data_IF_566884731611
#
_entry.id   IF_566884731611
#
_cell.length_a   1.000
_cell.length_b   1.000
_cell.length_c   1.000
_cell.angle_alpha   90.00
_cell.angle_beta   90.00
_cell.angle_gamma   90.00
#
_symmetry.space_group_name_H-M   'P 1'
#
loop_
_entity.id
_entity.type
_entity.pdbx_description
1 polymer ?
#
# COMPACT_ATOMS: atom_id res chain seq x y z
N UNK A 1 0.13 17.28 -8.91
CA UNK A 1 0.75 16.19 -9.77
C UNK A 1 1.85 16.27 -10.42
N UNK A 2 2.89 15.20 -10.18
CA UNK A 2 3.75 15.54 -11.69
C UNK A 2 3.34 13.74 -12.17
N UNK A 3 3.23 14.17 -13.70
CA UNK A 3 2.97 12.42 -14.19
C UNK A 3 4.43 12.78 -15.12
N UNK A 4 5.21 11.35 -15.06
CA UNK A 4 6.26 11.06 -15.18
C UNK A 4 5.74 9.80 -16.97
N UNK A 5 6.12 10.33 -17.64
CA UNK A 5 5.19 8.82 -18.75
C UNK A 5 6.35 8.78 -19.66
N UNK A 6 6.51 7.15 -19.60
CA UNK A 6 7.62 6.70 -20.68
C UNK A 6 9.20 7.32 -20.76
N UNK A 7 9.81 7.20 -19.68
CA UNK A 7 10.79 8.24 -19.21
C UNK A 7 11.96 7.20 -18.55
N UNK A 8 13.24 8.03 -18.97
CA UNK A 8 13.76 7.19 -18.76
C UNK A 8 15.26 7.76 -17.98
N UNK A 9 16.09 7.20 -16.63
CA UNK A 9 17.04 8.01 -16.07
C UNK A 9 16.59 9.52 -15.64
N UNK A 10 15.40 9.54 -14.51
CA UNK A 10 14.49 10.54 -13.74
C UNK A 10 15.19 10.77 -12.48
N UNK A 11 15.43 12.10 -11.76
CA UNK A 11 15.78 12.51 -10.53
C UNK A 11 14.84 13.71 -10.16
N UNK A 12 13.98 13.28 -8.95
CA UNK A 12 13.15 14.24 -8.62
C UNK A 12 13.85 14.25 -6.99
N UNK A 13 14.26 15.35 -6.78
CA UNK A 13 14.79 15.43 -5.49
C UNK A 13 14.11 17.08 -4.65
N UNK A 14 14.13 17.14 -3.55
CA UNK A 14 14.16 18.61 -2.89
C UNK A 14 12.54 19.74 -3.32
N UNK A 15 11.93 18.83 -3.58
CA UNK A 15 10.90 19.70 -3.37
C UNK A 15 9.75 19.14 -2.88
N UNK A 16 8.43 20.01 -2.83
CA UNK A 16 7.03 20.07 -2.32
C UNK A 16 5.86 19.87 -2.62
N UNK A 17 5.27 18.76 -2.83
CA UNK A 17 4.20 18.93 -3.54
C UNK A 17 2.55 19.24 -3.06
N UNK A 18 2.19 20.07 -2.62
CA UNK A 18 0.75 20.34 -2.12
C UNK A 18 -0.19 20.29 -2.67
N UNK A 19 -1.13 19.37 -2.46
CA UNK A 19 -2.62 18.74 -2.86
C UNK A 19 -3.74 19.50 -2.35
N UNK A 20 -5.42 19.55 -2.89
CA UNK A 20 -6.12 19.68 -1.81
C UNK A 20 -6.20 18.23 -1.15
N UNK A 21 -6.44 18.40 -0.25
CA UNK A 21 -7.01 16.77 0.90
C UNK A 21 -8.37 16.35 0.52
N UNK A 22 -9.66 17.41 -0.11
CA UNK A 22 -10.48 17.41 -0.13
C UNK A 22 -11.04 17.12 -1.91
N UNK A 23 -10.07 17.18 -2.74
CA UNK A 23 -10.13 16.77 -4.32
C UNK A 23 -9.87 15.40 -4.59
N UNK A 24 -10.33 14.43 -4.87
CA UNK A 24 -9.83 13.14 -5.57
C UNK A 24 -8.82 13.27 -6.86
N UNK A 25 -8.19 12.15 -7.08
CA UNK A 25 -7.65 12.02 -8.28
C UNK A 25 -6.60 13.27 -8.11
N UNK A 26 -6.06 14.18 -7.22
CA UNK A 26 -5.20 14.36 -6.90
C UNK A 26 -3.85 14.35 -6.19
N UNK A 27 -3.34 13.03 -7.61
CA UNK A 27 -2.20 12.42 -6.89
C UNK A 27 -0.87 13.55 -7.04
N UNK A 28 -0.11 12.67 -6.11
CA UNK A 28 1.47 13.46 -5.86
C UNK A 28 2.66 13.49 -7.17
N UNK A 29 2.85 11.94 -7.24
CA UNK A 29 3.98 11.62 -7.99
C UNK A 29 3.60 10.32 -9.24
N UNK A 30 3.26 10.54 -10.35
CA UNK A 30 3.24 9.48 -11.29
C UNK A 30 3.92 8.95 -11.72
N UNK A 31 4.40 7.44 -11.36
CA UNK A 31 5.77 7.19 -11.80
C UNK A 31 4.76 6.09 -13.21
N UNK A 32 4.91 6.46 -14.71
CA UNK A 32 4.02 5.79 -15.73
C UNK A 32 4.86 5.02 -16.56
N UNK A 33 5.29 3.49 -16.78
CA UNK A 33 5.98 3.26 -17.84
C UNK A 33 7.32 3.64 -17.80
N UNK A 34 8.18 3.91 -16.81
CA UNK A 34 9.31 4.86 -16.35
C UNK A 34 10.29 3.82 -16.15
N UNK A 35 11.43 4.05 -16.54
CA UNK A 35 12.32 2.99 -15.57
C UNK A 35 13.76 4.29 -15.28
N UNK A 36 14.50 3.27 -13.86
CA UNK A 36 15.86 3.68 -13.23
C UNK A 36 15.54 5.24 -12.89
N UNK A 37 14.41 5.49 -11.78
CA UNK A 37 13.74 6.72 -11.11
C UNK A 37 14.25 6.64 -9.89
N UNK A 38 14.70 7.71 -9.66
CA UNK A 38 15.31 8.00 -7.95
C UNK A 38 14.59 9.03 -7.81
N UNK A 39 13.33 9.41 -6.66
CA UNK A 39 12.73 10.02 -5.74
C UNK A 39 13.71 10.31 -4.41
N UNK A 40 13.57 11.62 -3.70
CA UNK A 40 14.47 11.78 -2.54
C UNK A 40 14.20 13.19 -2.20
N UNK A 41 14.10 12.67 -0.93
CA UNK A 41 14.23 14.16 0.12
C UNK A 41 12.93 15.06 -0.46
N UNK A 42 11.76 14.25 -0.96
CA UNK A 42 10.44 15.18 -1.19
C UNK A 42 9.84 15.30 -0.03
N UNK A 43 8.70 15.92 0.16
CA UNK A 43 7.38 16.76 0.76
C UNK A 43 6.40 16.37 0.13
N UNK A 44 5.37 15.49 0.39
CA UNK A 44 4.08 14.98 -0.79
C UNK A 44 2.92 15.16 -0.29
N UNK A 45 1.88 15.75 0.21
CA UNK A 45 0.69 16.11 1.10
C UNK A 45 -0.38 16.25 0.03
N UNK A 46 -1.24 15.37 -0.20
CA UNK A 46 -2.27 15.23 -1.26
C UNK A 46 -3.43 14.45 -1.09
N UNK A 47 -4.75 14.78 -1.62
CA UNK A 47 -5.64 14.16 -2.03
C UNK A 47 -5.80 12.41 -1.94
N UNK A 48 -5.28 12.90 -3.30
CA UNK A 48 -4.72 11.43 -3.83
C UNK A 48 -3.74 10.83 -3.69
N UNK A 49 -3.05 9.79 -4.52
CA UNK A 49 -2.20 8.48 -3.87
C UNK A 49 -1.18 9.63 -4.21
N UNK A 50 0.12 9.38 -3.09
CA UNK A 50 0.89 10.70 -2.93
C UNK A 50 2.43 10.29 -3.98
N UNK A 51 2.89 8.73 -3.97
CA UNK A 51 3.44 8.05 -5.24
C UNK A 51 2.98 7.49 -5.62
N UNK A 52 2.76 6.93 -7.19
CA UNK A 52 1.94 6.15 -7.52
C UNK A 52 2.53 5.44 -9.03
N UNK A 53 3.43 4.64 -8.87
CA UNK A 53 3.72 3.72 -9.79
C UNK A 53 2.80 3.35 -10.72
N UNK A 54 2.67 3.59 -12.15
CA UNK A 54 1.64 2.90 -12.75
C UNK A 54 2.23 2.29 -14.16
N UNK A 55 2.32 1.51 -14.42
CA UNK A 55 2.22 0.67 -16.09
C UNK A 55 0.76 0.18 -16.91
N UNK A 56 0.89 0.94 -18.27
CA UNK A 56 -0.14 0.89 -19.03
C UNK A 56 0.61 0.08 -20.19
N UNK A 57 1.78 1.29 -20.53
CA UNK A 57 2.21 0.39 -22.12
C UNK A 57 3.26 -0.50 -21.84
N UNK A 58 3.99 -0.16 -20.78
CA UNK A 58 5.14 -1.14 -20.50
C UNK A 58 5.33 -1.58 -19.06
N UNK A 59 6.53 -1.85 -18.68
CA UNK A 59 6.79 -2.51 -17.53
C UNK A 59 7.13 -1.11 -16.51
N UNK A 60 7.95 -1.19 -15.71
CA UNK A 60 8.59 -0.04 -15.10
C UNK A 60 9.33 -1.03 -13.84
N UNK A 61 10.79 -0.80 -14.19
CA UNK A 61 11.64 -1.29 -13.34
C UNK A 61 12.56 -0.32 -12.69
N UNK A 62 12.98 -0.35 -11.11
CA UNK A 62 14.91 0.58 -10.90
C UNK A 62 13.77 1.44 -10.40
N UNK A 63 13.03 1.51 -9.11
CA UNK A 63 12.43 2.79 -9.11
C UNK A 63 12.97 2.64 -7.31
N UNK A 64 13.98 3.79 -6.87
CA UNK A 64 14.42 3.92 -5.33
C UNK A 64 13.70 5.20 -5.34
N UNK A 65 12.56 5.30 -4.30
CA UNK A 65 12.18 6.38 -2.66
C UNK A 65 12.71 6.12 -1.70
N UNK A 66 13.28 7.84 -1.64
CA UNK A 66 14.21 7.65 -0.02
C UNK A 66 14.08 9.07 0.87
N UNK A 67 14.16 9.38 1.56
CA UNK A 67 13.94 10.14 2.83
C UNK A 67 12.90 11.09 2.12
N UNK A 68 12.02 10.77 2.32
CA UNK A 68 10.35 11.29 1.96
C UNK A 68 9.26 11.69 3.38
N UNK A 69 9.45 12.97 3.41
CA UNK A 69 7.76 12.69 3.87
C UNK A 69 6.65 12.41 3.10
N UNK A 70 5.19 12.09 3.59
CA UNK A 70 4.37 11.91 2.62
C UNK A 70 2.92 11.69 3.80
N UNK A 71 1.86 12.33 3.07
CA UNK A 71 0.31 12.46 3.83
C UNK A 71 -0.60 12.58 2.94
N UNK A 72 -1.58 11.60 2.69
CA UNK A 72 -2.30 11.23 1.40
C UNK A 72 -3.91 11.13 1.90
N UNK A 73 -4.80 11.38 1.76
CA UNK A 73 -6.49 11.20 1.99
C UNK A 73 -6.79 9.49 1.31
N UNK A 74 -5.78 9.16 0.42
CA UNK A 74 -5.63 7.96 -0.36
C UNK A 74 -4.73 7.00 0.14
N UNK A 75 -3.63 6.70 -0.70
CA UNK A 75 -2.94 6.03 -0.37
C UNK A 75 -1.51 6.98 0.20
N UNK A 76 -0.49 6.61 0.52
CA UNK A 76 1.18 7.00 0.70
C UNK A 76 1.92 6.68 -0.72
N UNK A 77 1.90 5.26 -0.84
CA UNK A 77 3.08 4.78 -1.58
C UNK A 77 1.61 3.93 -2.82
N UNK A 78 1.46 3.64 -3.79
CA UNK A 78 0.60 2.84 -4.22
C UNK A 78 0.93 2.08 -5.49
N UNK A 79 0.88 1.11 -5.52
CA UNK A 79 1.29 0.17 -7.15
C UNK A 79 -0.06 0.31 -7.69
N UNK A 80 -0.56 0.67 -8.57
CA UNK A 80 -1.62 0.58 -9.81
C UNK A 80 -2.40 1.94 -9.43
N UNK A 81 -3.60 1.13 -9.84
CA UNK A 81 -4.21 0.15 -10.23
C UNK A 81 -3.87 -0.05 -11.40
N UNK A 82 -3.35 1.06 -12.52
CA UNK A 82 -2.71 0.31 -13.58
C UNK A 82 -1.53 -0.46 -13.68
N UNK A 83 -1.98 -1.80 -14.01
CA UNK A 83 -0.98 -2.62 -13.25
C UNK A 83 -0.73 -3.67 -15.00
N UNK A 84 -0.99 -3.41 -15.67
CA UNK A 84 -0.57 -3.92 -16.87
C UNK A 84 0.43 -4.73 -17.07
N UNK A 85 1.93 -4.60 -17.03
CA UNK A 85 2.66 -4.73 -17.13
C UNK A 85 3.58 -4.86 -15.50
N UNK A 86 5.27 -5.64 -16.03
CA UNK A 86 5.45 -5.39 -14.51
C UNK A 86 6.14 -4.32 -13.90
N UNK A 87 6.09 -4.62 -12.03
CA UNK A 87 6.77 -3.75 -11.71
C UNK A 87 7.92 -4.36 -10.88
N UNK A 88 9.45 -3.98 -11.23
CA UNK A 88 10.06 -4.88 -10.59
C UNK A 88 11.12 -4.03 -9.81
N UNK A 89 11.90 -4.05 -8.76
CA UNK A 89 13.06 -4.10 -8.10
C UNK A 89 12.99 -2.49 -7.49
N UNK A 90 11.68 -2.13 -6.70
CA UNK A 90 11.99 -0.98 -6.05
C UNK A 90 12.28 -0.95 -4.46
N UNK A 91 12.47 0.38 -4.42
CA UNK A 91 13.24 0.62 -2.93
C UNK A 91 12.56 1.73 -2.38
N UNK A 92 12.28 1.25 -1.51
CA UNK A 92 11.43 2.67 -0.18
C UNK A 92 12.34 2.38 0.68
N UNK A 93 12.79 3.57 1.46
CA UNK A 93 13.72 3.60 2.84
C UNK A 93 13.50 5.00 3.41
N UNK A 94 13.95 4.90 4.64
CA UNK A 94 13.82 5.97 5.53
C UNK A 94 12.59 7.07 4.77
N UNK A 95 10.99 6.46 5.28
CA UNK A 95 10.04 7.67 5.15
C UNK A 95 9.27 7.50 6.15
N UNK A 96 8.41 8.57 6.27
CA UNK A 96 7.66 9.02 7.18
C UNK A 96 6.42 9.31 6.34
N UNK A 97 5.39 8.43 6.87
CA UNK A 97 3.97 8.34 6.13
C UNK A 97 3.40 9.00 7.88
N UNK A 98 2.42 10.09 7.39
CA UNK A 98 1.36 10.61 8.40
C UNK A 98 0.32 10.60 7.81
N UNK A 99 -0.86 10.13 8.60
CA UNK A 99 -2.58 10.51 8.50
C UNK A 99 -2.82 9.93 7.16
N UNK A 100 -2.45 8.74 6.89
CA UNK A 100 -2.39 8.45 5.58
C UNK A 100 -3.60 7.66 5.37
N UNK A 101 -4.60 7.18 4.72
CA UNK A 101 -5.83 6.27 4.56
C UNK A 101 -5.13 4.88 4.62
N UNK A 102 -4.20 4.75 3.13
CA UNK A 102 -3.20 3.71 3.35
C UNK A 102 -1.84 4.08 3.62
N UNK A 103 -1.11 3.27 3.95
CA UNK A 103 0.31 3.15 4.42
C UNK A 103 1.09 2.90 2.61
N UNK A 104 1.57 2.00 2.82
CA UNK A 104 1.68 0.69 1.70
C UNK A 104 1.00 -0.14 0.99
N UNK A 105 0.95 0.58 -0.43
CA UNK A 105 -0.55 -0.19 -1.31
C UNK A 105 -0.05 -0.94 -2.30
N UNK A 106 -0.65 -2.23 -2.45
CA UNK A 106 -0.38 -2.83 -3.85
C UNK A 106 -2.17 -3.31 -4.20
N UNK A 107 -2.28 -2.44 -5.44
CA UNK A 107 -3.60 -2.23 -5.82
C UNK A 107 -2.93 -3.09 -7.31
N UNK A 108 -3.17 -4.53 -7.43
CA UNK A 108 -2.94 -5.08 -8.64
C UNK A 108 -3.94 -5.40 -9.17
N UNK A 109 -4.38 -5.40 -10.29
CA UNK A 109 -5.79 -5.27 -11.25
C UNK A 109 -5.86 -6.54 -12.84
N UNK A 110 -4.46 -5.80 -13.25
CA UNK A 110 -4.29 -5.72 -14.57
C UNK A 110 -3.55 -6.83 -15.48
N UNK A 111 -2.99 -7.91 -14.45
CA UNK A 111 -1.91 -8.97 -14.37
C UNK A 111 -0.52 -9.18 -14.77
N UNK A 112 -0.19 -7.66 -14.65
CA UNK A 112 1.73 -6.95 -14.82
C UNK A 112 1.78 -7.75 -13.30
N UNK A 113 2.94 -9.34 -12.86
CA UNK A 113 3.52 -9.34 -12.06
C UNK A 113 4.40 -8.30 -11.31
N UNK A 114 4.57 -8.34 -9.91
CA UNK A 114 5.12 -7.54 -9.12
C UNK A 114 6.25 -8.13 -8.70
N UNK A 115 7.55 -8.12 -7.93
CA UNK A 115 8.33 -8.84 -8.17
C UNK A 115 9.46 -7.79 -7.17
N UNK A 116 10.59 -8.56 -6.59
CA UNK A 116 11.84 -8.11 -5.75
C UNK A 116 11.09 -6.46 -5.34
N UNK A 117 10.68 -6.28 -4.29
CA UNK A 117 9.98 -5.26 -3.47
C UNK A 117 10.65 -5.06 -2.19
N UNK A 118 10.99 -3.57 -1.94
CA UNK A 118 11.35 -3.24 -0.42
C UNK A 118 11.52 -2.32 0.13
N UNK A 119 10.91 -2.83 1.11
CA UNK A 119 10.54 -1.48 1.93
C UNK A 119 10.91 -1.54 3.83
N UNK A 120 11.50 -0.35 3.61
CA UNK A 120 12.97 -0.31 5.14
C UNK A 120 12.96 0.78 5.87
N UNK A 121 12.98 0.70 7.10
CA UNK A 121 13.04 2.34 7.75
C UNK A 121 11.77 2.91 7.32
N UNK A 122 10.78 2.25 8.11
CA UNK A 122 9.14 2.87 8.07
C UNK A 122 8.50 3.82 8.63
N UNK A 123 8.33 5.13 8.97
CA UNK A 123 7.03 5.11 10.57
C UNK A 123 5.91 5.59 9.88
N UNK A 124 5.01 4.93 9.81
CA UNK A 124 3.49 4.85 9.61
C UNK A 124 2.77 5.76 10.32
N UNK A 125 1.67 6.32 10.41
CA UNK A 125 0.57 6.81 10.67
C UNK A 125 -0.26 6.48 9.82
N UNK A 126 -1.72 5.60 10.17
CA UNK A 126 -2.85 5.67 9.20
C UNK A 126 -3.99 6.08 10.06
N UNK A 127 -5.33 6.26 9.35
CA UNK A 127 -6.18 6.59 9.63
C UNK A 127 -7.66 6.18 9.18
N UNK A 128 -8.99 6.31 9.25
CA UNK A 128 -10.20 6.13 8.62
C UNK A 128 -10.39 7.96 7.95
N UNK A 129 -10.44 7.89 6.48
CA UNK A 129 -11.03 8.83 5.99
C UNK A 129 -12.63 8.69 6.03
N UNK A 130 -13.55 9.76 5.38
CA UNK A 130 -14.75 9.59 4.95
C UNK A 130 -15.19 8.12 3.93
N UNK A 131 -15.89 7.79 3.90
CA UNK A 131 -16.41 6.39 3.23
C UNK A 131 -15.86 6.18 1.84
N UNK A 132 -15.98 7.34 1.24
CA UNK A 132 -16.50 7.46 -0.03
C UNK A 132 -14.55 7.69 -0.68
N UNK A 133 -13.77 7.65 -0.32
CA UNK A 133 -12.37 7.74 -0.14
C UNK A 133 -12.16 6.42 -0.10
N UNK A 134 -11.18 5.87 -1.27
CA UNK A 134 -10.68 4.49 -1.24
C UNK A 134 -9.41 4.35 0.01
N UNK A 135 -9.83 3.11 0.74
CA UNK A 135 -8.92 2.77 1.93
C UNK A 135 -9.60 2.96 2.72
N UNK A 136 -9.34 1.74 4.09
CA UNK A 136 -9.64 1.31 5.32
C UNK A 136 -8.85 1.78 6.52
N UNK A 137 -7.72 2.61 6.79
CA UNK A 137 -6.58 2.94 7.44
C UNK A 137 -5.77 1.94 7.73
N UNK A 138 -5.61 0.87 6.99
CA UNK A 138 -4.33 -0.32 6.27
C UNK A 138 -2.95 0.29 6.39
N UNK A 139 -1.84 0.11 7.20
CA UNK A 139 -0.67 0.53 7.09
C UNK A 139 0.21 -0.48 6.26
N UNK A 140 -0.10 -1.63 5.83
CA UNK A 140 0.39 -2.24 4.87
C UNK A 140 -1.31 -2.98 3.83
N UNK A 141 -1.57 -2.90 2.60
CA UNK A 141 -2.91 -2.89 1.75
C UNK A 141 -1.58 -3.71 0.58
N UNK A 142 -1.69 -5.32 0.73
CA UNK A 142 -1.94 -5.97 -0.41
C UNK A 142 -2.66 -6.71 -1.22
N UNK A 143 -3.01 -6.35 -2.63
CA UNK A 143 -3.93 -6.87 -3.30
C UNK A 143 -3.76 -7.38 -4.42
N UNK A 144 -4.28 -8.54 -5.12
CA UNK A 144 -4.42 -9.08 -6.62
C UNK A 144 -5.58 -9.77 -6.51
N UNK A 145 -6.08 -9.13 -7.74
CA UNK A 145 -7.27 -9.92 -8.49
C UNK A 145 -7.69 -9.60 -9.74
N UNK A 146 -8.06 -10.26 -10.51
CA UNK A 146 -8.62 -9.34 -11.97
C UNK A 146 -9.72 -7.90 -12.04
N UNK A 147 -9.25 -6.92 -12.65
CA UNK A 147 -10.02 -5.62 -12.81
C UNK A 147 -11.40 -5.71 -12.99
N UNK A 148 -11.45 -6.96 -14.01
CA UNK A 148 -12.85 -7.37 -14.31
C UNK A 148 -12.90 -8.79 -14.85
N UNK A 149 -13.70 -9.63 -15.94
CA UNK A 149 -13.54 -10.43 -16.23
C UNK A 149 -12.60 -11.11 -17.37
N UNK A 150 -12.34 -9.57 -17.72
CA UNK A 150 -11.59 -9.89 -19.29
C UNK A 150 -9.86 -9.98 -18.71
N UNK A 151 -9.79 -9.03 -17.33
CA UNK A 151 -8.32 -8.78 -16.93
C UNK A 151 -7.69 -10.47 -16.52
N UNK A 152 -6.34 -10.47 -16.59
CA UNK A 152 -5.59 -11.18 -15.77
C UNK A 152 -5.26 -11.21 -14.77
N UNK A 153 -4.89 -12.14 -14.03
CA UNK A 153 -4.70 -12.06 -12.38
C UNK A 153 -3.15 -11.92 -12.31
N UNK A 154 -2.66 -11.39 -11.37
CA UNK A 154 -0.44 -11.08 -11.50
C UNK A 154 -0.52 -11.82 -9.93
N UNK A 155 0.46 -12.44 -10.13
CA UNK A 155 1.78 -12.83 -9.16
C UNK A 155 2.39 -11.52 -8.17
N UNK A 156 2.62 -11.55 -7.00
CA UNK A 156 3.16 -10.20 -6.01
C UNK A 156 4.18 -11.34 -5.24
N UNK A 157 5.16 -11.06 -5.26
CA UNK A 157 6.85 -11.59 -5.22
C UNK A 157 7.47 -10.80 -4.17
N UNK A 158 8.28 -12.13 -3.05
CA UNK A 158 9.84 -11.71 -3.12
C UNK A 158 9.88 -10.64 -2.68
N UNK A 159 8.60 -9.34 -1.51
CA UNK A 159 8.25 -8.35 -0.70
C UNK A 159 8.79 -8.19 0.72
N UNK A 160 9.62 -7.41 0.93
CA UNK A 160 10.39 -7.38 2.40
C UNK A 160 9.90 -5.86 3.42
N UNK A 161 9.41 -6.31 4.22
CA UNK A 161 8.93 -5.25 4.84
C UNK A 161 10.16 -4.90 5.83
N UNK A 162 11.22 -4.39 6.30
CA UNK A 162 11.77 -4.37 7.05
C UNK A 162 11.91 -3.16 8.26
N UNK A 163 12.06 -3.01 9.51
CA UNK A 163 12.28 -1.71 10.56
C UNK A 163 11.07 -0.57 10.42
N UNK A 164 9.63 -1.13 10.64
CA UNK A 164 8.60 -0.76 10.14
C UNK A 164 7.66 -0.12 11.44
N UNK A 165 7.60 0.82 11.93
CA UNK A 165 7.18 1.16 13.22
C UNK A 165 5.37 1.45 12.72
N UNK A 166 4.44 1.40 12.89
CA UNK A 166 3.19 1.59 12.56
C UNK A 166 2.16 1.64 13.53
N UNK A 167 0.97 3.18 13.44
CA UNK A 167 0.66 3.40 14.53
C UNK A 167 -1.37 3.62 13.41
N UNK A 168 -1.91 2.61 13.29
CA UNK A 168 -2.96 2.82 12.42
C UNK A 168 -4.80 2.49 13.11
N UNK A 169 -5.28 2.42 12.40
CA UNK A 169 -6.74 2.09 12.91
C UNK A 169 -7.60 0.90 12.59
N UNK A 170 -6.28 0.35 11.80
CA UNK A 170 -7.08 -1.29 10.73
C UNK A 170 -6.01 -2.03 10.39
N UNK A 171 -5.28 -3.42 10.33
CA UNK A 171 -4.82 -4.04 10.60
C UNK A 171 -4.34 -4.02 9.04
N UNK A 172 -2.80 -4.93 8.94
CA UNK A 172 -2.56 -5.17 7.51
C UNK A 172 -2.89 -6.12 6.22
N UNK A 173 -3.54 -5.85 5.52
CA UNK A 173 -4.58 -6.59 4.97
C UNK A 173 -3.46 -7.27 3.31
N UNK A 174 -3.76 -8.59 3.37
CA UNK A 174 -3.66 -9.34 2.17
C UNK A 174 -4.20 -10.47 1.74
N UNK A 175 -4.66 -9.90 0.15
CA UNK A 175 -5.80 -10.69 -0.36
C UNK A 175 -4.74 -10.50 -1.61
N UNK A 176 -4.35 -12.32 -1.96
CA UNK A 176 -4.18 -12.93 -3.20
C UNK A 176 -5.63 -13.33 -3.88
N UNK A 177 -5.17 -14.01 -4.91
CA UNK A 177 -6.55 -14.78 -5.57
C UNK A 177 -6.25 -15.63 -6.22
N UNK A 178 -7.16 -16.93 -5.91
CA UNK A 178 -7.02 -18.60 -6.63
C UNK A 178 -6.16 -18.72 -7.56
N UNK A 179 -5.23 -18.09 -8.73
CA UNK A 179 -4.81 -18.30 -9.34
C UNK A 179 -3.42 -17.01 -9.36
N UNK A 180 -3.17 -15.99 -8.44
CA UNK A 180 -2.50 -15.05 -8.16
C UNK A 180 -2.23 -14.68 -6.96
N UNK A 181 -1.23 -15.58 -6.70
CA UNK A 181 -0.77 -15.80 -4.96
C UNK A 181 0.29 -14.50 -5.00
N UNK A 182 0.14 -14.43 -3.52
CA UNK A 182 1.24 -13.72 -3.03
C UNK A 182 2.43 -14.47 -2.13
N UNK A 183 3.47 -14.40 -2.64
CA UNK A 183 4.64 -15.36 -2.34
C UNK A 183 5.63 -14.59 -1.89
N UNK A 184 6.85 -15.47 -0.74
CA UNK A 184 7.58 -14.98 -0.28
C UNK A 184 6.95 -13.35 0.09
N UNK A 185 6.37 -12.96 1.16
CA UNK A 185 6.43 -12.24 1.76
C UNK A 185 7.05 -12.18 3.11
N UNK A 186 7.49 -10.70 3.27
CA UNK A 186 8.24 -10.85 4.59
C UNK A 186 8.45 -9.66 5.31
N UNK A 187 7.61 -9.84 6.64
CA UNK A 187 7.68 -8.88 7.85
C UNK A 187 8.66 -9.09 8.84
N UNK A 188 9.78 -8.03 8.93
CA UNK A 188 10.82 -8.06 10.01
C UNK A 188 10.93 -6.62 10.68
N UNK A 189 11.35 -7.52 11.67
CA UNK A 189 11.47 -6.03 13.07
C UNK A 189 10.71 -4.96 12.64
N UNK A 190 9.36 -5.29 12.96
CA UNK A 190 7.93 -4.60 13.14
C UNK A 190 7.72 -4.32 14.63
N UNK A 191 6.88 -3.02 14.45
CA UNK A 191 6.09 -2.59 15.85
C UNK A 191 4.84 -1.96 15.20
N UNK A 192 3.52 -2.41 15.65
CA UNK A 192 2.26 -2.31 15.05
C UNK A 192 1.52 -1.61 16.37
N UNK A 193 0.85 -0.50 16.47
CA UNK A 193 -0.07 0.01 17.61
C UNK A 193 -1.31 0.27 16.75
N UNK A 194 -2.74 -1.10 17.02
CA UNK A 194 -3.78 -0.76 16.45
C UNK A 194 -4.75 0.11 17.60
N UNK A 195 -5.08 1.18 17.12
CA UNK A 195 -5.85 1.71 18.37
C UNK A 195 -6.87 2.44 17.28
N UNK A 196 -8.33 2.97 18.01
CA UNK A 196 -9.93 3.51 17.16
C UNK A 196 -9.33 4.76 17.96
N UNK A 197 -9.66 5.85 17.27
CA UNK A 197 -9.20 7.65 17.53
C UNK A 197 -9.79 8.17 16.07
N UNK A 198 -10.30 7.92 15.41
CA UNK A 198 -11.50 8.42 14.38
C UNK A 198 -12.63 7.85 14.64
N UNK A 199 -13.96 8.98 14.23
CA UNK A 199 -14.91 8.68 14.32
C UNK A 199 -15.80 7.77 13.32
N UNK A 200 -14.79 7.57 12.24
CA UNK A 200 -15.51 6.72 10.75
C UNK A 200 -15.44 5.05 11.19
N UNK A 201 -16.68 4.52 10.78
CA UNK A 201 -16.87 3.20 10.84
C UNK A 201 -15.69 2.16 10.28
N UNK A 202 -15.48 1.17 11.25
CA UNK A 202 -14.45 0.42 10.44
C UNK A 202 -14.93 -0.86 10.44
N UNK A 203 -14.22 -1.72 10.28
CA UNK A 203 -14.97 -3.38 10.27
C UNK A 203 -15.29 -3.40 8.45
N UNK A 204 -14.47 -2.55 7.65
CA UNK A 204 -14.69 -3.31 5.88
C UNK A 204 -13.40 -3.30 5.51
N UNK A 205 -13.03 -4.19 4.57
CA UNK A 205 -12.04 -4.70 3.42
C UNK A 205 -12.49 -3.83 2.47
N UNK A 206 -11.24 -3.32 1.33
CA UNK A 206 -11.70 -2.81 0.70
C UNK A 206 -11.01 -3.41 -0.61
N UNK A 207 -11.81 -3.52 -1.59
CA UNK A 207 -11.73 -4.95 -2.41
C UNK A 207 -11.31 -3.91 -4.05
N UNK A 208 -11.82 -2.64 -4.09
CA UNK A 208 -11.49 -1.82 -4.67
C UNK A 208 -10.48 -1.39 -5.49
N UNK A 209 -10.66 -1.14 -6.91
CA UNK A 209 -11.53 -1.60 -8.02
C UNK A 209 -11.46 -3.02 -8.25
N UNK A 210 -12.51 -4.03 -8.76
CA UNK A 210 -12.19 -5.35 -9.23
C UNK A 210 -12.95 -6.42 -8.66
N UNK A 211 -12.64 -6.89 -8.20
CA UNK A 211 -13.23 -8.58 -8.13
C UNK A 211 -14.05 -8.77 -6.83
N UNK A 212 -14.29 -7.30 -6.08
CA UNK A 212 -15.21 -7.22 -4.96
C UNK A 212 -15.12 -5.60 -4.22
N UNK A 213 -16.69 -5.40 -3.62
CA UNK A 213 -16.48 -3.76 -3.53
C UNK A 213 -16.03 -3.86 -2.00
N UNK A 214 -17.01 -3.37 -1.08
CA UNK A 214 -16.57 -3.37 0.44
C UNK A 214 -17.26 -4.45 0.78
N UNK A 215 -16.08 -5.52 1.85
CA UNK A 215 -16.37 -6.43 2.38
C UNK A 215 -16.40 -6.35 4.39
N UNK A 216 -17.36 -6.90 4.48
CA UNK A 216 -17.04 -6.77 5.97
C UNK A 216 -16.60 -7.52 6.78
N UNK A 217 -15.86 -7.18 7.63
CA UNK A 217 -15.18 -8.18 8.64
C UNK A 217 -14.97 -7.98 10.32
N UNK A 218 -13.94 -8.96 10.53
CA UNK A 218 -13.60 -8.47 11.73
C UNK A 218 -11.79 -8.21 11.98
N UNK A 219 -11.82 -6.94 12.23
CA UNK A 219 -10.69 -6.28 12.57
C UNK A 219 -9.28 -7.62 13.30
N UNK A 220 -8.08 -8.05 12.66
CA UNK A 220 -6.88 -8.77 12.93
C UNK A 220 -5.87 -7.77 12.44
N UNK A 221 -4.84 -7.93 13.03
CA UNK A 221 -3.31 -7.28 13.26
C UNK A 221 -3.27 -7.95 11.46
N UNK A 222 -2.66 -8.97 11.25
CA UNK A 222 -2.88 -9.31 10.26
C UNK A 222 -3.56 -10.18 9.49
N UNK A 223 -4.40 -9.80 8.73
CA UNK A 223 -5.67 -10.50 7.82
C UNK A 223 -5.39 -10.82 5.86
N UNK A 224 -5.13 -12.22 6.04
CA UNK A 224 -4.49 -12.64 5.10
C UNK A 224 -5.88 -14.18 4.24
N UNK A 225 -5.38 -13.79 2.69
CA UNK A 225 -6.05 -15.22 2.29
C UNK A 225 -5.06 -15.26 0.76
N UNK A 226 -4.80 -16.57 0.48
CA UNK A 226 -4.29 -16.93 -0.81
C UNK A 226 -2.65 -16.40 -1.17
N UNK A 227 -2.33 -17.02 0.23
CA UNK A 227 -0.64 -16.22 0.41
C UNK A 227 0.10 -17.91 0.28
N UNK A 228 1.28 -18.21 0.40
CA UNK A 228 2.65 -18.95 0.52
C UNK A 228 3.89 -18.05 0.51
N UNK A 229 4.81 -18.88 1.78
CA UNK A 229 5.86 -18.58 2.13
C UNK A 229 5.85 -17.00 2.82
N UNK A 230 4.58 -16.88 3.71
CA UNK A 230 4.45 -15.35 4.82
C UNK A 230 5.76 -15.88 5.79
N UNK A 231 6.82 -14.80 5.67
CA UNK A 231 7.62 -15.24 6.96
C UNK A 231 7.48 -13.77 7.81
N UNK A 232 7.11 -13.94 9.33
CA UNK A 232 7.21 -13.08 10.36
C UNK A 232 8.24 -13.46 11.37
N UNK A 233 9.14 -12.31 11.44
CA UNK A 233 10.68 -12.40 12.33
C UNK A 233 10.50 -10.78 12.64
N UNK A 234 10.45 -10.86 14.34
CA UNK A 234 10.41 -10.18 15.35
C UNK A 234 9.45 -9.43 14.93
N UNK A 235 8.16 -9.28 14.92
CA UNK A 235 7.08 -8.73 14.98
C UNK A 235 6.18 -7.97 16.26
N UNK A 236 5.72 -6.97 16.75
CA UNK A 236 5.34 -6.96 17.65
C UNK A 236 3.76 -6.02 17.70
N UNK A 237 2.66 -6.67 18.30
CA UNK A 237 1.88 -5.76 17.60
C UNK A 237 0.66 -5.90 18.77
N UNK A 238 0.22 -4.74 19.02
CA UNK A 238 0.07 -4.34 20.53
C UNK A 238 -1.34 -3.19 20.08
N UNK A 239 -2.34 -3.77 20.67
CA UNK A 239 -4.09 -2.96 20.67
C UNK A 239 -3.54 -2.07 21.92
N UNK A 240 -4.48 -0.81 21.75
CA UNK A 240 -4.87 0.21 22.43
C UNK A 240 -6.36 0.09 23.06
N UNK A 241 -6.41 0.35 23.65
CA UNK A 241 -8.26 1.07 23.93
C UNK A 241 -8.85 -0.72 23.95
N UNK A 242 -9.50 -0.61 25.55
CA UNK A 242 -10.28 -2.12 25.55
C UNK A 242 -11.99 -1.91 25.11
N UNK A 243 -12.39 -0.93 24.98
CA UNK A 243 -13.54 -1.05 24.10
C UNK A 243 -13.46 -1.61 22.46
N UNK A 244 -12.94 -2.18 22.28
CA UNK A 244 -12.53 -3.30 21.18
C UNK A 244 -13.00 -4.47 21.41
N UNK A 245 -14.50 -4.87 21.52
CA UNK A 245 -15.08 -5.89 21.30
C UNK A 245 -14.14 -6.42 20.11
N UNK A 246 -13.32 -7.44 20.18
CA UNK A 246 -13.52 -8.33 19.16
C UNK A 246 -11.77 -8.09 18.20
N UNK A 247 -10.98 -7.28 18.82
CA UNK A 247 -9.76 -6.78 18.23
C UNK A 247 -8.67 -7.69 18.76
N UNK A 248 -8.82 -8.43 19.30
CA UNK A 248 -7.59 -9.13 20.26
C UNK A 248 -6.90 -10.54 19.26
N UNK A 249 -7.30 -10.13 17.96
CA UNK A 249 -6.67 -11.37 16.92
C UNK A 249 -5.79 -11.01 16.42
N UNK A 250 -3.87 -11.86 16.31
CA UNK A 250 -3.33 -11.18 15.91
C UNK A 250 -3.24 -11.37 14.41
N UNK A 251 -3.59 -12.29 13.77
CA UNK A 251 -3.98 -13.08 12.53
C UNK A 251 -4.79 -13.37 12.19
N UNK A 252 -5.65 -13.33 11.14
CA UNK A 252 -6.93 -14.26 10.45
C UNK A 252 -6.60 -14.51 9.49
N UNK A 253 -7.21 -15.92 9.33
CA UNK A 253 -6.60 -16.66 7.61
C UNK A 253 -8.13 -17.01 7.24
N UNK A 254 -8.31 -16.23 5.91
CA UNK A 254 -9.71 -16.69 5.30
C UNK A 254 -9.35 -17.89 3.67
N UNK A 255 -9.91 -18.65 4.73
CA UNK A 255 -9.99 -20.28 3.34
C UNK A 255 -10.51 -19.82 2.08
#
# INVERSE_FOLDING_TARGET
SLHLVRSENISIHDIAIYGDLNIPNNDGIDIEDSNNTVITRCHIDTGDDAICPKSSTGPLYNLTVTDCWIRSKSSAIKFGSASWFEFKHFVFDNITIVDSHRGLAFQIRDGGDVSDIVFSNINISTRYYDPLWWGRAEPIYVTTCPRDKTSKEASISNVRFINITANSENGIFLSGSKRGLLRNLSFINMNITYRRFTSYAGGLFDYRPGCQELVKHKTAGIMMEHIEGLEVRNVEMRWENNELEQWNNPMEFKT
#
